data_IF_518003147626
#
_entry.id   IF_518003147626
#
_cell.length_a   1.000
_cell.length_b   1.000
_cell.length_c   1.000
_cell.angle_alpha   90.00
_cell.angle_beta   90.00
_cell.angle_gamma   90.00
#
_symmetry.space_group_name_H-M   'P 1'
#
loop_
_entity.id
_entity.type
_entity.pdbx_description
1 polymer ?
#
# COMPACT_ATOMS: atom_id res chain seq x y z
N UNK A 1 2.42 26.08 -12.09
CA UNK A 1 1.41 26.41 -13.35
C UNK A 1 1.19 25.18 -14.21
N UNK A 2 1.57 24.56 -13.89
CA UNK A 2 1.05 22.71 -14.49
C UNK A 2 0.65 21.93 -14.20
N UNK A 3 -0.03 22.14 -13.06
CA UNK A 3 -0.76 21.58 -12.30
C UNK A 3 -2.72 21.90 -12.75
N UNK A 4 -2.30 23.19 -13.51
CA UNK A 4 -3.52 23.72 -13.80
C UNK A 4 -4.58 22.90 -15.15
N UNK A 5 -2.95 23.33 -15.94
CA UNK A 5 -3.49 22.83 -17.35
C UNK A 5 -3.91 20.96 -17.35
N UNK A 6 -3.42 19.90 -16.75
CA UNK A 6 -3.84 18.83 -16.67
C UNK A 6 -5.14 18.76 -16.43
N UNK A 7 -6.17 19.61 -15.02
CA UNK A 7 -7.12 19.29 -15.63
C UNK A 7 -8.62 19.48 -16.58
N UNK A 8 -7.50 20.20 -18.01
CA UNK A 8 -8.38 20.62 -18.91
C UNK A 8 -8.35 19.20 -20.42
N UNK A 9 -7.40 18.19 -19.87
CA UNK A 9 -7.35 17.18 -20.70
C UNK A 9 -7.83 15.52 -20.15
N UNK A 10 -8.65 15.58 -19.19
CA UNK A 10 -8.57 14.23 -18.30
C UNK A 10 -8.55 13.08 -20.18
N UNK A 11 -9.67 12.74 -20.88
CA UNK A 11 -9.34 12.09 -21.79
C UNK A 11 -8.30 11.88 -22.63
N UNK A 12 -7.21 12.68 -23.10
CA UNK A 12 -5.71 12.76 -23.37
C UNK A 12 -4.53 12.16 -22.39
N UNK A 13 -4.82 12.04 -21.71
CA UNK A 13 -3.83 11.83 -20.00
C UNK A 13 -4.48 10.24 -19.97
N UNK A 14 -5.54 9.95 -19.67
CA UNK A 14 -5.83 8.25 -19.90
C UNK A 14 -5.78 7.44 -21.16
N UNK A 15 -5.37 7.97 -22.20
CA UNK A 15 -5.01 7.34 -23.58
C UNK A 15 -3.21 7.43 -23.35
N UNK A 16 -2.62 8.07 -22.52
CA UNK A 16 -1.47 8.11 -22.75
C UNK A 16 -0.78 7.07 -21.12
N UNK A 17 -1.77 6.58 -20.46
CA UNK A 17 -1.66 5.89 -19.17
C UNK A 17 -1.06 4.69 -19.14
N UNK A 18 -0.84 4.14 -20.31
CA UNK A 18 0.33 3.18 -20.22
C UNK A 18 1.68 3.18 -20.10
N UNK A 19 2.10 4.97 -20.98
CA UNK A 19 3.36 5.61 -20.99
C UNK A 19 3.39 6.05 -19.78
N UNK A 20 2.39 6.73 -18.64
CA UNK A 20 2.67 7.34 -17.65
C UNK A 20 3.46 6.16 -16.64
N UNK A 21 2.67 5.03 -16.53
CA UNK A 21 3.09 3.68 -15.95
C UNK A 21 4.35 3.40 -16.32
N UNK A 22 4.85 3.27 -16.94
CA UNK A 22 6.37 3.51 -18.14
C UNK A 22 6.94 4.70 -17.04
N UNK A 23 6.69 5.90 -17.23
CA UNK A 23 7.37 6.58 -16.90
C UNK A 23 7.55 6.70 -14.65
N UNK A 24 6.49 6.18 -14.36
CA UNK A 24 6.79 5.29 -13.20
C UNK A 24 7.90 4.49 -12.82
N UNK A 25 8.58 4.09 -13.87
CA UNK A 25 9.55 3.32 -13.63
C UNK A 25 11.09 3.45 -14.11
N UNK A 26 10.75 4.98 -14.41
CA UNK A 26 12.33 5.68 -15.12
C UNK A 26 13.44 5.72 -14.03
N UNK A 27 14.79 5.48 -14.57
CA UNK A 27 15.76 5.65 -13.33
C UNK A 27 15.73 7.18 -12.75
N UNK A 28 15.25 8.18 -13.18
CA UNK A 28 15.31 9.28 -12.66
C UNK A 28 14.15 9.48 -11.47
N UNK A 29 14.85 9.90 -10.48
CA UNK A 29 13.29 10.07 -9.32
C UNK A 29 12.52 11.05 -9.43
N UNK A 30 13.26 11.97 -10.19
CA UNK A 30 12.23 12.98 -10.07
C UNK A 30 11.12 13.29 -11.59
N UNK A 31 11.80 12.30 -12.24
CA UNK A 31 10.03 11.70 -13.39
C UNK A 31 9.33 10.96 -12.65
N UNK A 32 10.04 9.85 -11.76
CA UNK A 32 8.70 9.14 -11.33
C UNK A 32 8.07 9.93 -10.06
N UNK A 33 8.48 10.81 -9.27
CA UNK A 33 7.72 11.40 -9.04
C UNK A 33 6.59 12.10 -9.42
N UNK A 34 6.88 13.04 -10.53
CA UNK A 34 5.96 13.24 -11.23
C UNK A 34 4.72 12.56 -11.85
N UNK A 35 5.22 11.30 -12.33
CA UNK A 35 4.73 10.21 -12.58
C UNK A 35 3.39 9.93 -11.56
N UNK A 36 4.05 9.49 -10.08
CA UNK A 36 2.68 9.51 -9.32
C UNK A 36 2.16 10.54 -9.10
N UNK A 37 2.33 12.02 -9.23
CA UNK A 37 1.42 12.76 -9.42
C UNK A 37 0.16 12.93 -10.30
N UNK A 38 0.31 12.37 -11.42
CA UNK A 38 -0.24 12.17 -12.86
C UNK A 38 -1.29 11.09 -12.72
N UNK A 39 -0.48 9.85 -12.17
CA UNK A 39 -1.43 8.85 -11.67
C UNK A 39 -2.75 9.00 -11.04
N UNK A 40 -2.12 9.50 -9.90
CA UNK A 40 -3.42 10.54 -9.03
C UNK A 40 -4.73 10.69 -9.70
N UNK A 41 -4.14 11.75 -10.31
CA UNK A 41 -5.35 12.24 -11.74
C UNK A 41 -5.67 11.52 -12.54
N UNK A 42 -5.00 10.29 -13.08
CA UNK A 42 -5.47 9.20 -13.80
C UNK A 42 -6.84 8.28 -12.99
N UNK A 43 -6.56 7.87 -11.99
CA UNK A 43 -7.10 7.02 -11.18
C UNK A 43 -8.65 7.37 -11.16
N UNK A 44 -9.94 6.91 -11.33
CA UNK A 44 -11.17 6.18 -11.38
C UNK A 44 -11.41 5.56 -11.07
N UNK A 45 -13.34 5.34 -10.51
CA UNK A 45 -13.33 4.12 -10.01
C UNK A 45 -13.79 2.70 -11.09
N UNK A 46 -13.83 2.78 -12.33
CA UNK A 46 -13.41 1.89 -13.03
C UNK A 46 -11.97 1.46 -13.45
N UNK A 47 -10.71 1.98 -13.12
CA UNK A 47 -9.27 1.88 -13.12
C UNK A 47 -9.08 1.34 -11.69
N UNK A 48 -9.38 1.63 -10.79
CA UNK A 48 -8.74 1.80 -9.39
C UNK A 48 -7.97 0.40 -8.82
N UNK A 49 -8.95 -0.60 -9.29
CA UNK A 49 -8.39 -1.75 -9.03
C UNK A 49 -6.96 -2.47 -9.55
N UNK A 50 -7.26 -1.99 -11.12
CA UNK A 50 -6.05 -2.18 -12.05
C UNK A 50 -4.44 -1.86 -11.30
N UNK A 51 -5.32 -0.27 -11.08
CA UNK A 51 -4.02 0.68 -10.97
C UNK A 51 -2.93 0.59 -9.56
N UNK A 52 -3.84 0.34 -8.85
CA UNK A 52 -3.31 0.15 -7.40
C UNK A 52 -2.42 -1.24 -7.70
N UNK A 53 -2.77 -2.48 -8.26
CA UNK A 53 -1.98 -3.56 -8.02
C UNK A 53 -0.53 -3.59 -8.68
N UNK A 54 -0.63 -2.90 -9.87
CA UNK A 54 0.49 -2.44 -10.80
C UNK A 54 1.27 -1.57 -10.05
N UNK A 55 0.99 -0.95 -8.90
CA UNK A 55 1.62 0.45 -8.31
C UNK A 55 1.89 -0.40 -7.05
N UNK A 56 1.55 -1.43 -6.91
CA UNK A 56 1.67 -2.62 -5.18
C UNK A 56 2.94 -3.25 -5.81
N UNK A 57 2.58 -3.95 -7.12
CA UNK A 57 3.24 -5.05 -7.82
C UNK A 57 5.04 -4.51 -7.96
N UNK A 58 5.03 -2.79 -8.47
CA UNK A 58 5.89 -2.14 -8.24
C UNK A 58 6.68 -1.70 -6.97
N UNK A 59 5.79 -1.31 -5.71
CA UNK A 59 6.42 -1.32 -4.66
C UNK A 59 7.84 -2.52 -3.57
N UNK A 60 7.38 -3.30 -4.59
CA UNK A 60 7.90 -4.48 -4.47
C UNK A 60 9.47 -4.20 -4.60
N UNK A 61 9.89 -4.18 -6.14
CA UNK A 61 10.93 -4.07 -6.76
C UNK A 61 12.08 -2.58 -6.27
N UNK A 62 10.78 -1.48 -5.86
CA UNK A 62 11.74 -0.53 -5.79
C UNK A 62 12.16 -0.03 -4.80
N UNK A 63 13.14 1.68 -4.94
CA UNK A 63 14.48 1.45 -4.33
C UNK A 63 13.20 2.58 -2.69
N UNK A 64 14.20 1.99 -1.76
CA UNK A 64 13.61 2.61 -0.33
C UNK A 64 13.42 3.44 0.01
N UNK A 65 14.33 4.44 -0.79
CA UNK A 65 14.13 6.36 -0.80
C UNK A 65 12.94 6.59 -1.81
N UNK A 66 12.34 5.84 -2.09
CA UNK A 66 10.92 5.96 -3.30
C UNK A 66 9.83 5.69 -2.54
N UNK A 67 10.05 3.97 -1.58
CA UNK A 67 8.43 3.49 -1.14
C UNK A 67 8.00 4.51 -0.25
N UNK A 68 8.54 4.74 0.34
CA UNK A 68 7.86 6.15 1.18
C UNK A 68 7.03 7.06 0.05
N UNK A 69 7.53 7.99 -0.37
CA UNK A 69 6.76 8.30 -1.42
C UNK A 69 5.53 7.76 -2.15
N UNK A 70 5.51 6.51 -2.73
CA UNK A 70 4.92 5.57 -3.36
C UNK A 70 3.93 4.77 -2.53
N UNK A 71 3.82 4.16 -1.51
CA UNK A 71 3.23 3.94 -0.67
C UNK A 71 2.36 4.93 0.18
N UNK A 72 2.54 6.03 0.20
CA UNK A 72 1.49 7.21 0.88
C UNK A 72 1.02 7.48 -0.32
N UNK A 73 1.16 7.29 -1.35
CA UNK A 73 0.62 7.86 -2.80
C UNK A 73 -0.80 6.63 -2.98
N UNK A 74 -0.48 5.17 -3.04
CA UNK A 74 -1.45 4.26 -2.63
C UNK A 74 -2.28 4.54 -2.00
N UNK A 75 -1.52 4.52 -0.62
CA UNK A 75 -2.94 4.90 0.75
C UNK A 75 -3.80 5.91 -0.02
N UNK A 76 -3.24 7.03 -0.17
CA UNK A 76 -4.01 8.40 -0.57
C UNK A 76 -5.29 7.59 -1.95
N UNK A 77 -4.75 7.10 -3.12
CA UNK A 77 -6.18 6.63 -3.83
C UNK A 77 -6.87 5.66 -3.17
N UNK A 78 -6.09 5.07 -2.51
CA UNK A 78 -7.20 3.65 -1.72
C UNK A 78 -7.98 4.18 -0.73
N UNK A 79 -7.69 5.34 -0.35
CA UNK A 79 -8.73 5.32 0.49
C UNK A 79 -9.49 6.13 -0.06
N UNK A 80 -9.20 7.49 -1.43
CA UNK A 80 -10.38 8.24 -1.97
C UNK A 80 -10.85 7.53 -3.11
N UNK A 81 -10.91 6.26 -3.13
CA UNK A 81 -11.40 5.42 -4.17
C UNK A 81 -11.83 4.14 -4.62
N UNK A 82 -11.89 3.70 -2.38
CA UNK A 82 -12.24 2.60 -2.16
C UNK A 82 -13.55 2.56 -2.74
N UNK A 83 -14.03 1.11 -3.38
CA UNK A 83 -15.48 0.34 -3.84
C UNK A 83 -15.68 -0.01 -2.88
N UNK A 84 -15.37 -1.00 -1.82
CA UNK A 84 -15.47 -1.78 -0.85
C UNK A 84 -14.65 -1.86 0.40
N UNK A 85 -15.09 -1.85 1.34
CA UNK A 85 -14.49 -2.34 2.68
C UNK A 85 -13.43 -3.39 2.55
N UNK A 86 -13.82 -4.40 2.04
CA UNK A 86 -12.92 -5.69 1.64
C UNK A 86 -11.66 -5.23 1.13
N UNK A 87 -12.04 -4.54 -0.50
CA UNK A 87 -10.99 -4.54 -1.04
C UNK A 87 -9.88 -3.34 -0.26
N UNK A 88 -10.22 -2.05 0.15
CA UNK A 88 -9.49 -1.50 1.34
C UNK A 88 -8.51 -2.15 2.26
N UNK A 89 -9.39 -3.16 2.75
CA UNK A 89 -8.49 -3.84 4.12
C UNK A 89 -7.35 -4.52 3.21
N UNK A 90 -7.93 -5.15 1.68
CA UNK A 90 -6.82 -6.44 0.96
C UNK A 90 -5.72 -5.28 0.50
N UNK A 91 -5.80 -4.11 0.27
CA UNK A 91 -4.69 -3.23 -0.47
C UNK A 91 -4.12 -2.37 0.87
N UNK A 92 -4.46 -1.80 1.74
CA UNK A 92 -3.72 -1.78 2.97
C UNK A 92 -2.85 -3.05 3.29
N UNK A 93 -3.52 -4.10 3.84
CA UNK A 93 -2.71 -5.29 4.53
C UNK A 93 -1.35 -5.63 3.38
N UNK A 94 -1.71 -5.32 2.06
CA UNK A 94 -0.55 -5.92 1.37
C UNK A 94 0.43 -4.14 0.95
N UNK A 95 0.23 -3.30 0.88
CA UNK A 95 1.06 -2.29 1.30
C UNK A 95 1.97 -2.11 2.34
N UNK A 96 1.16 -2.42 3.97
CA UNK A 96 1.94 -2.61 5.20
C UNK A 96 2.98 -3.79 4.79
N UNK A 97 2.55 -5.06 4.06
CA UNK A 97 3.86 -6.27 4.13
C UNK A 97 4.85 -5.36 3.43
N UNK A 98 4.97 -5.12 2.18
CA UNK A 98 6.24 -4.77 1.37
C UNK A 98 6.60 -3.72 2.20
N UNK A 99 6.29 -2.35 2.35
CA UNK A 99 6.43 -1.05 2.76
C UNK A 99 6.37 -0.82 4.24
N UNK A 100 5.84 -1.69 4.98
CA UNK A 100 5.69 -1.65 6.27
C UNK A 100 6.44 -0.36 7.42
N UNK A 101 7.70 -0.05 6.93
CA UNK A 101 8.40 0.31 7.65
C UNK A 101 8.70 1.98 7.57
N UNK A 102 7.90 2.26 5.95
CA UNK A 102 7.84 3.42 5.59
C UNK A 102 6.77 3.90 5.60
N UNK A 103 5.85 3.66 6.46
CA UNK A 103 4.11 3.56 6.11
C UNK A 103 4.17 4.30 7.57
N UNK A 104 3.47 6.38 7.45
CA UNK A 104 3.26 6.56 8.71
C UNK A 104 1.99 5.91 9.40
N UNK A 105 2.40 6.46 10.89
CA UNK A 105 1.72 5.65 11.81
C UNK A 105 -0.05 6.07 11.42
N UNK A 106 -0.21 6.95 11.07
CA UNK A 106 -1.49 7.68 10.82
C UNK A 106 -2.37 6.90 10.26
N UNK A 107 -1.58 6.18 8.74
CA UNK A 107 -1.96 5.14 8.14
C UNK A 107 -2.62 4.09 8.45
N UNK A 108 -2.24 3.43 9.80
CA UNK A 108 -1.91 2.35 10.65
C UNK A 108 -3.59 2.44 11.24
N UNK A 109 -3.24 3.70 12.18
CA UNK A 109 -4.57 4.37 13.11
C UNK A 109 -5.78 4.43 12.10
N UNK A 110 -6.13 4.93 10.64
CA UNK A 110 -6.87 4.48 10.09
C UNK A 110 -7.74 3.35 9.87
N UNK A 111 -6.81 2.42 8.91
CA UNK A 111 -6.97 1.04 8.78
C UNK A 111 -7.40 0.36 10.00
N UNK A 112 -6.84 0.47 11.83
CA UNK A 112 -7.71 0.40 12.87
C UNK A 112 -8.70 0.61 12.86
N UNK A 113 -9.42 1.80 12.92
CA UNK A 113 -10.12 2.74 13.04
C UNK A 113 -11.51 2.09 12.13
N UNK A 114 -11.06 1.83 10.56
CA UNK A 114 -11.97 1.24 9.71
C UNK A 114 -12.26 -0.72 9.69
N UNK A 115 -11.24 -1.27 10.33
CA UNK A 115 -11.33 -2.82 10.71
C UNK A 115 -12.54 -2.51 12.35
N UNK A 116 -11.89 -1.88 13.19
CA UNK A 116 -12.70 -1.98 14.52
C UNK A 116 -14.21 -1.35 14.15
N UNK A 117 -14.69 -0.30 12.62
CA UNK A 117 -15.90 0.11 12.53
C UNK A 117 -16.86 -1.51 11.69
N UNK A 118 -15.93 -2.00 11.21
CA UNK A 118 -16.48 -3.51 10.68
C UNK A 118 -16.89 -4.31 11.09
N UNK A 119 -17.45 -4.50 12.57
CA UNK A 119 -17.76 -6.18 13.13
C UNK A 119 -17.50 -7.23 12.33
N UNK A 120 -18.26 -6.95 10.86
CA UNK A 120 -18.59 -8.20 10.09
C UNK A 120 -17.78 -8.45 9.35
N UNK A 121 -16.25 -8.11 9.31
CA UNK A 121 -15.59 -8.28 8.34
C UNK A 121 -14.10 -8.48 9.81
N UNK A 122 -13.80 -8.47 10.99
CA UNK A 122 -13.19 -8.77 11.70
C UNK A 122 -12.84 -10.52 11.78
N UNK A 123 -13.33 -11.16 11.36
CA UNK A 123 -13.01 -12.86 11.39
C UNK A 123 -12.45 -12.64 9.45
N UNK A 124 -12.67 -11.81 8.64
CA UNK A 124 -11.82 -11.62 7.35
C UNK A 124 -10.59 -11.68 7.21
N UNK A 125 -10.78 -10.43 8.23
CA UNK A 125 -9.20 -9.15 8.52
C UNK A 125 -8.40 -10.35 9.08
N UNK A 126 -8.70 -11.16 10.40
CA UNK A 126 -7.67 -12.06 11.30
C UNK A 126 -7.30 -12.95 10.34
N UNK A 127 -8.00 -13.44 9.23
CA UNK A 127 -7.82 -14.35 8.52
C UNK A 127 -6.38 -13.87 7.12
N UNK A 128 -6.86 -13.02 6.97
CA UNK A 128 -6.01 -12.43 5.91
C UNK A 128 -5.08 -11.81 6.04
N UNK A 129 -4.40 -11.64 7.76
CA UNK A 129 -3.72 -11.02 8.27
C UNK A 129 -2.60 -12.19 9.05
N UNK A 130 -3.15 -13.45 9.07
CA UNK A 130 -2.81 -14.43 9.16
C UNK A 130 -1.75 -15.43 8.41
N UNK A 131 -2.78 -14.94 7.06
CA UNK A 131 -2.01 -15.86 5.47
C UNK A 131 -0.74 -14.86 5.27
N UNK A 132 -0.83 -13.13 5.42
CA UNK A 132 -0.06 -12.30 5.70
C UNK A 132 1.57 -12.99 5.98
N UNK A 133 1.37 -13.39 7.51
CA UNK A 133 2.46 -13.75 8.83
C UNK A 133 3.31 -14.68 7.51
N UNK A 134 2.43 -15.66 7.56
CA UNK A 134 2.84 -17.26 7.18
C UNK A 134 3.73 -16.69 5.60
N UNK A 135 2.90 -16.04 4.78
CA UNK A 135 3.33 -16.17 3.21
C UNK A 135 5.06 -15.44 3.44
N UNK A 136 4.82 -14.27 4.25
CA UNK A 136 6.18 -13.23 5.18
C UNK A 136 7.20 -14.47 5.79
N UNK A 137 6.77 -15.10 6.51
CA UNK A 137 8.09 -16.06 7.61
C UNK A 137 8.52 -16.97 6.19
N UNK A 138 7.81 -17.76 5.00
CA UNK A 138 8.17 -18.64 4.66
C UNK A 138 9.40 -17.57 3.08
N UNK A 139 8.87 -16.62 2.89
CA UNK A 139 9.64 -15.61 2.16
C UNK A 139 11.32 -15.44 2.71
N UNK A 140 11.03 -15.64 3.93
CA UNK A 140 12.28 -15.21 5.17
C UNK A 140 13.06 -16.22 5.00
N UNK A 141 12.63 -17.86 4.78
CA UNK A 141 13.23 -18.83 5.00
C UNK A 141 13.84 -18.85 3.66
N UNK A 142 13.23 -18.71 2.40
CA UNK A 142 13.80 -19.14 1.56
C UNK A 142 14.67 -18.19 0.70
N UNK A 143 15.03 -16.57 1.13
CA UNK A 143 15.80 -15.76 0.84
C UNK A 143 16.83 -15.55 1.77
N UNK A 144 17.36 -15.67 2.99
CA UNK A 144 18.56 -15.69 3.77
C UNK A 144 18.59 -16.68 3.90
N UNK A 145 20.50 -16.61 3.88
CA UNK A 145 21.24 -17.27 4.97
C UNK A 145 21.00 -16.91 6.50
N UNK A 146 20.84 -18.01 7.29
CA UNK A 146 20.64 -18.05 8.61
C UNK A 146 21.19 -17.06 9.58
N UNK A 147 22.34 -15.99 8.92
CA UNK A 147 23.89 -15.75 9.94
C UNK A 147 23.23 -14.04 9.51
N UNK A 148 22.43 -13.66 8.99
CA UNK A 148 21.81 -11.99 9.08
C UNK A 148 20.19 -12.45 9.40
N UNK A 149 20.16 -12.60 10.69
CA UNK A 149 18.81 -12.72 11.45
C UNK A 149 18.39 -11.24 11.99
N UNK A 150 17.63 -10.46 11.65
CA UNK A 150 16.93 -9.66 12.24
C UNK A 150 16.43 -9.58 13.33
N UNK A 151 16.56 -10.25 14.50
CA UNK A 151 15.45 -10.18 15.27
C UNK A 151 14.74 -9.05 15.63
N UNK A 152 15.85 -7.85 15.26
CA UNK A 152 14.60 -6.32 15.76
C UNK A 152 13.69 -5.93 14.43
N UNK A 153 13.99 -6.68 13.26
CA UNK A 153 13.06 -6.19 11.99
C UNK A 153 11.70 -7.33 12.26
N UNK A 154 11.62 -8.12 12.90
CA UNK A 154 10.59 -9.18 12.98
C UNK A 154 10.00 -8.69 14.01
N UNK A 155 10.92 -7.97 15.70
CA UNK A 155 10.36 -7.66 16.70
C UNK A 155 9.87 -6.34 16.73
N UNK A 156 10.20 -5.31 15.33
CA UNK A 156 9.22 -4.46 15.48
C UNK A 156 7.91 -4.47 14.60
N UNK A 157 8.05 -5.26 13.59
CA UNK A 157 6.65 -5.46 12.69
C UNK A 157 5.66 -6.66 13.85
N UNK A 158 6.04 -7.57 14.51
CA UNK A 158 5.67 -8.22 15.16
C UNK A 158 4.89 -7.28 16.36
N UNK A 159 5.48 -6.25 16.91
CA UNK A 159 5.50 -4.98 17.91
C UNK A 159 4.65 -4.40 17.27
N UNK A 160 3.93 -4.22 16.02
CA UNK A 160 2.66 -3.51 15.19
C UNK A 160 1.56 -4.31 15.17
N UNK A 161 2.19 -5.71 14.76
CA UNK A 161 1.41 -6.15 14.65
C UNK A 161 0.39 -6.79 16.28
N UNK A 162 0.70 -6.89 16.94
CA UNK A 162 0.65 -7.26 18.34
C UNK A 162 -0.26 -6.00 18.62
N UNK A 163 0.22 -4.96 18.83
CA UNK A 163 -0.52 -3.42 18.77
C UNK A 163 -1.49 -3.82 18.16
N UNK A 164 -1.35 -3.72 17.01
CA UNK A 164 -2.84 -4.15 16.41
C UNK A 164 -4.09 -5.42 16.89
N UNK A 165 -3.43 -6.63 16.83
CA UNK A 165 -4.43 -7.29 17.69
C UNK A 165 -4.54 -7.05 18.82
N UNK A 166 -4.21 -6.33 19.80
CA UNK A 166 -3.94 -6.03 21.25
C UNK A 166 -4.90 -4.51 21.11
N UNK A 167 -4.92 -3.78 20.18
CA UNK A 167 -6.17 -3.03 19.88
C UNK A 167 -7.47 -3.48 19.65
N UNK A 168 -6.97 -4.32 18.56
CA UNK A 168 -8.41 -5.31 18.03
C UNK A 168 -9.40 -5.61 19.31
N UNK A 169 -8.26 -6.77 19.69
CA UNK A 169 -8.77 -7.51 20.81
C UNK A 169 -9.60 -6.85 22.05
N UNK A 170 -8.96 -5.63 22.54
CA UNK A 170 -9.34 -4.76 23.59
C UNK A 170 -10.67 -3.85 23.66
N UNK A 171 -11.14 -3.80 22.15
CA UNK A 171 -12.13 -3.25 21.65
C UNK A 171 -13.13 -3.72 20.88
N UNK A 172 -13.15 -5.09 21.06
CA UNK A 172 -13.39 -6.13 20.30
C UNK A 172 -14.56 -6.79 21.42
N UNK A 173 -13.93 -6.58 22.51
CA UNK A 173 -14.54 -7.08 23.70
C UNK A 173 -15.90 -5.64 24.58
#
# INVERSE_FOLDING_TARGET
MLMKAIAFDDQAVQRHRVTILECVKDPDASIRKRALELVSLLVNENNVKQLTKELIDYLEISDEDFKEDLSAKICSIVEKFSPEKIWYIDQMLKVLSEAGKFVKDDVWHALIVVISNASELHGYTVRALYKAVLTYSEQISNRRPLSEWPYGALGNMVICWSTMWGCLVLKIQ
#
